data_IF_366339936886
#
_entry.id   IF_366339936886
#
_cell.length_a   1.000
_cell.length_b   1.000
_cell.length_c   1.000
_cell.angle_alpha   90.00
_cell.angle_beta   90.00
_cell.angle_gamma   90.00
#
_symmetry.space_group_name_H-M   'P 1'
#
loop_
_entity.id
_entity.type
_entity.pdbx_description
1 polymer ?
#
# COMPACT_ATOMS: atom_id res chain seq x y z
N UNK A 1 17.10 10.35 2.49
CA UNK A 1 17.03 10.07 3.70
C UNK A 1 15.62 9.38 3.67
N UNK A 2 15.54 8.15 4.75
CA UNK A 2 14.41 7.57 4.98
C UNK A 2 13.47 8.74 5.95
N UNK A 3 12.09 8.02 5.66
CA UNK A 3 11.48 8.70 6.58
C UNK A 3 9.45 8.03 6.72
N UNK A 4 9.72 7.44 8.07
CA UNK A 4 8.04 6.99 8.21
C UNK A 4 7.34 8.10 7.75
N UNK A 5 6.33 7.77 7.04
CA UNK A 5 5.42 8.77 6.65
C UNK A 5 3.83 8.26 7.25
N UNK A 6 3.54 7.07 7.71
CA UNK A 6 2.26 6.56 8.21
C UNK A 6 2.57 5.45 8.61
N UNK A 7 1.98 5.31 10.09
CA UNK A 7 1.87 4.02 11.23
C UNK A 7 0.26 3.24 11.20
N UNK A 8 0.19 2.36 10.71
CA UNK A 8 -1.32 1.81 10.37
C UNK A 8 -0.92 0.67 11.32
N UNK A 9 -2.39 0.05 12.36
CA UNK A 9 -2.27 -1.05 12.99
C UNK A 9 -1.60 -2.60 12.54
N UNK A 10 -1.25 -2.80 10.98
CA UNK A 10 -0.38 -3.86 10.97
C UNK A 10 1.12 -3.33 10.41
N UNK A 11 1.25 -2.24 9.77
CA UNK A 11 2.64 -1.72 8.97
C UNK A 11 2.96 -0.28 9.44
N UNK A 12 4.15 0.10 8.87
CA UNK A 12 4.57 1.25 9.00
C UNK A 12 4.83 1.65 7.55
N UNK A 13 4.89 2.77 6.84
CA UNK A 13 5.00 3.30 5.73
C UNK A 13 6.76 4.04 5.88
N UNK A 14 7.23 3.59 5.14
CA UNK A 14 8.58 4.27 5.28
C UNK A 14 8.77 5.09 3.76
N UNK A 15 8.50 6.41 3.33
CA UNK A 15 9.41 7.00 2.17
C UNK A 15 10.75 7.23 2.12
N UNK A 16 11.48 6.32 0.85
CA UNK A 16 12.91 6.53 0.77
C UNK A 16 13.13 6.75 -0.86
N UNK A 17 12.97 8.13 -1.00
CA UNK A 17 13.60 9.00 -2.46
C UNK A 17 11.74 8.53 -2.98
N UNK A 18 11.78 8.11 -4.25
CA UNK A 18 10.79 7.95 -4.95
C UNK A 18 10.15 6.23 -4.82
N UNK A 19 10.45 5.95 -3.76
CA UNK A 19 9.71 5.03 -3.16
C UNK A 19 9.31 4.92 -2.08
N UNK A 20 7.79 3.85 -1.58
CA UNK A 20 7.75 3.52 -0.31
C UNK A 20 7.69 2.02 -0.26
N UNK A 21 8.41 1.83 1.20
CA UNK A 21 8.30 0.78 1.78
C UNK A 21 7.33 0.50 3.01
N UNK A 22 6.75 -0.78 2.38
CA UNK A 22 5.68 -0.77 3.75
C UNK A 22 6.32 -2.03 4.17
N UNK A 23 6.38 -1.90 5.82
CA UNK A 23 6.99 -3.01 6.18
C UNK A 23 5.82 -3.11 7.71
N UNK A 24 5.55 -4.92 7.63
CA UNK A 24 4.38 -5.35 8.64
C UNK A 24 5.34 -5.33 9.47
N UNK A 25 4.72 -5.18 10.92
CA UNK A 25 5.37 -5.26 12.04
C UNK A 25 4.24 -6.48 12.53
N UNK A 26 5.28 -7.00 13.80
CA UNK A 26 5.04 -7.72 14.67
C UNK A 26 4.00 -8.00 15.71
N UNK A 27 2.84 -8.35 16.40
CA UNK A 27 2.00 -8.66 17.23
C UNK A 27 1.48 -8.98 17.99
N UNK A 28 2.26 -8.82 18.93
CA UNK A 28 2.89 -9.48 20.47
C UNK A 28 1.63 -9.79 20.81
N UNK A 29 0.50 -9.63 20.64
CA UNK A 29 -0.82 -10.50 20.91
C UNK A 29 -1.39 -11.29 20.56
N UNK A 30 -0.37 -12.00 19.51
CA UNK A 30 -0.76 -13.15 18.40
C UNK A 30 0.61 -13.87 18.86
N UNK A 31 0.28 -15.28 18.92
CA UNK A 31 1.15 -16.45 18.93
C UNK A 31 2.49 -16.55 17.82
N UNK A 32 3.53 -16.76 17.83
CA UNK A 32 4.91 -16.12 17.05
C UNK A 32 4.83 -16.76 15.91
N UNK A 33 4.21 -18.07 15.31
CA UNK A 33 4.18 -19.29 14.58
C UNK A 33 2.91 -18.44 13.70
N UNK A 34 1.86 -18.48 14.64
CA UNK A 34 0.93 -17.72 13.57
C UNK A 34 0.71 -15.94 12.97
N UNK A 35 1.44 -15.10 14.04
CA UNK A 35 1.81 -13.61 13.41
C UNK A 35 2.67 -13.86 12.19
N UNK A 36 4.21 -14.89 12.29
CA UNK A 36 4.63 -15.06 11.09
C UNK A 36 4.02 -15.68 9.54
N UNK A 37 3.10 -16.63 9.68
CA UNK A 37 2.48 -16.88 8.55
C UNK A 37 1.68 -16.32 8.23
N UNK A 38 0.78 -14.95 9.32
CA UNK A 38 -0.18 -14.22 8.44
C UNK A 38 0.73 -13.19 7.90
N UNK A 39 1.56 -12.40 8.84
CA UNK A 39 2.79 -11.23 7.50
C UNK A 39 3.13 -11.77 6.61
N UNK A 40 3.47 -13.07 6.70
CA UNK A 40 3.98 -13.65 5.49
C UNK A 40 3.09 -14.06 4.03
N UNK A 41 1.70 -14.59 4.54
CA UNK A 41 0.80 -14.99 3.47
C UNK A 41 -0.23 -13.86 2.96
N UNK A 42 0.05 -12.59 3.92
CA UNK A 42 -0.33 -11.06 3.57
C UNK A 42 0.90 -10.58 2.64
N UNK A 43 2.16 -10.44 3.33
CA UNK A 43 2.82 -10.12 2.20
C UNK A 43 2.75 -10.88 0.95
N UNK A 44 2.87 -11.57 0.84
CA UNK A 44 2.72 -12.57 -0.81
C UNK A 44 1.56 -12.02 -1.35
N UNK A 45 0.12 -12.01 -0.98
CA UNK A 45 -1.45 -12.23 -1.32
C UNK A 45 -1.25 -10.29 -2.10
N UNK A 46 -0.60 -9.72 -1.20
CA UNK A 46 -0.47 -7.86 -1.28
C UNK A 46 -0.19 -7.57 -2.62
N UNK A 47 1.68 -8.52 -2.97
CA UNK A 47 2.66 -8.37 -4.34
C UNK A 47 1.73 -9.04 -5.11
N UNK A 48 1.10 -9.93 -5.33
CA UNK A 48 0.78 -10.49 -6.07
C UNK A 48 -0.64 -9.66 -6.20
N UNK A 49 -1.31 -8.96 -6.08
CA UNK A 49 -3.03 -8.63 -6.34
C UNK A 49 -2.61 -6.95 -7.03
N UNK A 50 -0.82 -6.96 -6.64
CA UNK A 50 -0.60 -5.00 -7.09
C UNK A 50 0.10 -5.41 -8.26
N UNK A 51 0.97 -6.40 -8.06
CA UNK A 51 1.26 -6.85 -9.71
C UNK A 51 0.40 -6.86 -10.83
N UNK A 52 -1.00 -7.51 -10.37
CA UNK A 52 -1.77 -8.18 -11.37
C UNK A 52 -2.70 -6.47 -11.75
N UNK A 53 -3.16 -5.51 -10.58
CA UNK A 53 -3.97 -4.68 -10.70
C UNK A 53 -2.96 -3.38 -11.65
N UNK A 54 -2.22 -3.10 -11.49
CA UNK A 54 -1.07 -2.34 -12.20
C UNK A 54 -0.77 -2.62 -13.89
N UNK A 55 -1.22 -3.90 -14.14
CA UNK A 55 -1.89 -4.08 -15.77
C UNK A 55 -2.95 -3.22 -16.20
N UNK A 56 -3.84 -2.85 -15.30
CA UNK A 56 -4.80 -2.64 -15.71
C UNK A 56 -5.67 -1.31 -15.21
N UNK A 57 -5.16 -0.90 -14.08
CA UNK A 57 -5.36 0.46 -13.11
C UNK A 57 -4.36 0.62 -12.85
N UNK A 58 -4.22 2.29 -12.53
CA UNK A 58 -3.38 2.95 -11.50
C UNK A 58 -3.05 2.54 -10.15
N UNK A 59 -2.01 1.40 -10.24
CA UNK A 59 -1.93 1.07 -8.76
C UNK A 59 -0.11 1.37 -8.54
N UNK A 60 0.48 1.39 -7.60
CA UNK A 60 1.78 1.18 -7.22
C UNK A 60 2.90 0.11 -8.20
N UNK A 61 3.42 0.45 -8.58
CA UNK A 61 4.22 -0.74 -8.80
C UNK A 61 5.25 -1.14 -8.25
N UNK A 62 4.90 -2.74 -7.90
CA UNK A 62 5.72 -3.24 -7.01
C UNK A 62 7.32 -3.25 -7.60
N UNK A 63 8.26 -2.62 -7.28
CA UNK A 63 9.90 -2.98 -7.52
C UNK A 63 10.53 -4.00 -6.50
N UNK A 64 10.49 -4.77 -5.33
CA UNK A 64 10.73 -5.92 -5.00
C UNK A 64 10.03 -6.46 -3.62
N UNK A 65 9.85 -7.65 -3.14
CA UNK A 65 9.27 -7.82 -2.31
C UNK A 65 9.52 -9.20 -0.97
N UNK A 66 9.84 -8.77 0.00
CA UNK A 66 10.80 -9.96 0.79
C UNK A 66 9.37 -10.75 1.21
N UNK A 67 9.49 -11.96 1.56
CA UNK A 67 8.62 -12.56 2.66
C UNK A 67 9.93 -12.75 4.24
N UNK A 68 10.77 -12.37 4.10
CA UNK A 68 11.57 -12.56 4.79
C UNK A 68 11.41 -11.39 5.96
N UNK A 69 11.80 -10.23 5.40
CA UNK A 69 11.22 -8.92 5.94
C UNK A 69 10.18 -8.27 6.42
N UNK A 70 9.45 -9.20 5.60
CA UNK A 70 7.57 -9.08 5.19
C UNK A 70 7.66 -7.59 4.98
N UNK A 71 8.24 -7.50 4.19
CA UNK A 71 8.32 -5.85 3.49
C UNK A 71 7.84 -5.57 1.39
N UNK A 72 7.24 -4.74 1.03
CA UNK A 72 7.39 -4.38 0.15
C UNK A 72 7.65 -3.08 0.05
N UNK A 73 8.59 -3.69 -1.45
CA UNK A 73 9.10 -1.77 -1.87
C UNK A 73 8.03 -1.62 -3.10
N UNK A 74 7.73 -0.54 -2.90
CA UNK A 74 6.77 0.02 -4.34
C UNK A 74 7.03 1.35 -4.76
N UNK A 75 6.38 1.87 -5.88
CA UNK A 75 6.32 2.97 -5.90
C UNK A 75 5.73 4.45 -5.18
N UNK A 76 6.81 5.39 -5.33
CA UNK A 76 5.74 6.78 -4.21
C UNK A 76 5.05 7.24 -5.09
N UNK A 77 3.64 6.98 -5.17
CA UNK A 77 2.49 7.88 -5.67
C UNK A 77 2.27 9.61 -5.00
N UNK A 78 2.65 10.66 -5.77
CA UNK A 78 2.77 11.96 -5.02
C UNK A 78 1.00 12.23 -5.40
N UNK A 79 0.85 12.56 -4.20
CA UNK A 79 -0.59 13.12 -4.03
C UNK A 79 -1.26 13.78 -2.74
N UNK A 80 -2.43 14.19 -3.07
CA UNK A 80 -2.98 13.54 -1.78
C UNK A 80 -3.93 12.43 -1.11
N UNK A 81 -4.06 12.14 -0.33
CA UNK A 81 -5.40 10.67 0.37
C UNK A 81 -6.63 11.19 -0.15
N UNK A 82 -7.20 10.49 -0.63
CA UNK A 82 -8.85 11.33 -1.01
C UNK A 82 -9.40 11.22 -0.18
N UNK A 83 -9.20 10.70 0.98
CA UNK A 83 -10.15 10.17 2.25
C UNK A 83 -10.05 11.73 3.26
N UNK A 84 -8.65 12.37 2.55
CA UNK A 84 -8.66 13.57 3.58
C UNK A 84 -8.77 14.91 2.96
N UNK A 85 -9.03 14.85 1.69
CA UNK A 85 -9.16 16.02 0.86
C UNK A 85 -10.55 15.95 0.29
N UNK A 86 -10.82 14.70 -0.13
CA UNK A 86 -12.34 14.82 -0.92
C UNK A 86 -13.40 16.05 -0.57
N UNK A 87 -13.31 16.23 0.66
CA UNK A 87 -14.40 17.70 0.73
C UNK A 87 -13.90 18.95 0.37
N UNK A 88 -12.29 18.91 0.25
CA UNK A 88 -12.11 20.35 -0.45
C UNK A 88 -11.94 20.42 -1.88
N UNK A 89 -12.39 19.17 -2.69
CA UNK A 89 -12.07 19.02 -3.92
C UNK A 89 -12.99 19.32 -4.94
N UNK A 90 -12.74 20.84 -5.48
CA UNK A 90 -13.33 21.06 -7.12
C UNK A 90 -13.77 20.00 -8.02
N UNK A 91 -15.40 20.43 -8.56
CA UNK A 91 -15.79 19.11 -9.18
C UNK A 91 -15.53 17.15 -8.50
N UNK A 92 -15.76 17.15 -7.07
CA UNK A 92 -15.83 16.02 -6.49
C UNK A 92 -16.68 14.55 -7.45
N UNK A 93 -18.02 14.93 -7.60
CA UNK A 93 -18.52 14.30 -8.57
C UNK A 93 -18.31 13.74 -9.84
N UNK A 94 -17.45 14.51 -10.55
CA UNK A 94 -16.55 13.82 -11.42
C UNK A 94 -15.52 13.30 -11.07
N UNK A 95 -14.61 13.64 -10.16
CA UNK A 95 -13.77 12.76 -9.82
C UNK A 95 -14.12 11.44 -9.26
N UNK A 96 -14.90 11.21 -8.41
CA UNK A 96 -15.56 9.74 -8.22
C UNK A 96 -16.08 9.24 -9.28
N UNK A 97 -16.93 9.95 -10.70
CA UNK A 97 -16.94 9.21 -11.29
C UNK A 97 -15.90 8.50 -12.24
N UNK A 98 -14.39 9.05 -12.34
CA UNK A 98 -13.43 8.61 -13.03
C UNK A 98 -13.07 7.89 -12.13
N UNK A 99 -12.87 7.63 -10.94
CA UNK A 99 -12.83 6.79 -10.01
C UNK A 99 -13.17 5.48 -10.48
N UNK A 100 -14.59 5.96 -10.38
CA UNK A 100 -15.49 4.54 -10.48
C UNK A 100 -15.17 3.58 -12.50
N UNK A 101 -15.15 4.48 -13.05
CA UNK A 101 -14.94 4.14 -14.09
C UNK A 101 -13.35 3.22 -14.60
N UNK A 102 -12.28 4.05 -14.04
CA UNK A 102 -10.81 3.02 -13.89
C UNK A 102 -10.80 2.05 -13.04
N UNK A 103 -12.10 1.93 -11.51
CA UNK A 103 -11.55 0.80 -10.92
C UNK A 103 -12.52 -0.56 -11.91
N UNK A 104 -13.53 0.12 -12.55
CA UNK A 104 -14.38 -0.91 -13.50
C UNK A 104 -13.88 -1.83 -14.40
N UNK A 105 -12.54 -1.58 -14.40
CA UNK A 105 -11.88 -2.61 -15.54
C UNK A 105 -11.00 -3.99 -15.58
#
# INVERSE_FOLDING_TARGET
MEKIIARGAEAIIIKSGKNIIKKRIEKGYREPSLDEKIRKRRNRKETKLLEKANKIIPTPEVIESSEREKEIKMSFISGKRLSESLDNLKEKEKICEKIGENIAK
#
